data_IF_029558229304
#
_entry.id   IF_029558229304
#
_cell.length_a   1.000
_cell.length_b   1.000
_cell.length_c   1.000
_cell.angle_alpha   90.00
_cell.angle_beta   90.00
_cell.angle_gamma   90.00
#
_symmetry.space_group_name_H-M   'P 1'
#
loop_
_entity.id
_entity.type
_entity.pdbx_description
1 polymer ?
#
# COMPACT_ATOMS: atom_id res chain seq x y z
N UNK A 1 -117.90 -51.58 -19.68
CA UNK A 1 -117.51 -50.57 -18.71
C UNK A 1 -115.76 -50.51 -18.51
N UNK A 2 -115.15 -49.83 -18.93
CA UNK A 2 -114.24 -49.86 -17.97
C UNK A 2 -113.36 -48.26 -18.91
N UNK A 3 -113.17 -47.45 -17.72
CA UNK A 3 -112.41 -45.94 -17.91
C UNK A 3 -111.04 -46.16 -18.71
N UNK A 4 -110.98 -45.02 -19.43
CA UNK A 4 -109.73 -44.32 -20.21
C UNK A 4 -109.61 -43.13 -19.26
N UNK A 5 -108.42 -43.33 -18.51
CA UNK A 5 -107.82 -42.69 -17.43
C UNK A 5 -107.25 -41.78 -17.72
N UNK A 6 -107.28 -40.41 -18.50
CA UNK A 6 -106.33 -39.07 -19.30
C UNK A 6 -105.91 -38.78 -17.95
N UNK A 7 -104.16 -38.89 -17.49
CA UNK A 7 -103.07 -38.59 -16.88
C UNK A 7 -103.12 -37.05 -17.24
N UNK A 8 -103.40 -36.10 -16.31
CA UNK A 8 -103.85 -35.05 -16.59
C UNK A 8 -101.70 -34.62 -16.16
N UNK A 9 -101.22 -33.78 -16.53
CA UNK A 9 -99.77 -33.28 -15.75
C UNK A 9 -99.95 -32.35 -15.33
N UNK A 10 -100.42 -32.06 -13.92
CA UNK A 10 -100.38 -31.09 -13.65
C UNK A 10 -99.43 -29.92 -13.71
N UNK A 11 -100.07 -28.70 -14.38
CA UNK A 11 -99.12 -27.69 -14.56
C UNK A 11 -98.22 -27.12 -12.87
N UNK A 12 -96.80 -27.19 -13.45
CA UNK A 12 -96.37 -26.21 -11.99
C UNK A 12 -96.45 -24.66 -12.75
N UNK A 13 -97.64 -24.06 -11.71
CA UNK A 13 -97.77 -22.68 -11.09
C UNK A 13 -96.40 -22.24 -10.65
N UNK A 14 -95.94 -21.00 -11.25
CA UNK A 14 -94.64 -20.35 -10.89
C UNK A 14 -95.80 -19.26 -10.39
N UNK A 15 -95.30 -18.68 -8.95
CA UNK A 15 -95.61 -17.74 -8.16
C UNK A 15 -94.80 -16.29 -8.77
N UNK A 16 -95.31 -16.12 -10.04
CA UNK A 16 -94.29 -14.30 -10.15
C UNK A 16 -94.99 -13.11 -9.04
N UNK A 17 -94.19 -12.64 -7.83
CA UNK A 17 -95.36 -11.88 -6.76
C UNK A 17 -94.78 -10.48 -7.76
N UNK A 18 -95.49 -10.15 -8.62
CA UNK A 18 -95.65 -8.88 -9.00
C UNK A 18 -96.60 -7.93 -7.56
N UNK A 19 -95.96 -7.50 -6.62
CA UNK A 19 -96.31 -6.52 -5.34
C UNK A 19 -97.56 -6.76 -4.92
N UNK A 20 -97.95 -7.73 -4.13
CA UNK A 20 -98.79 -7.95 -2.84
C UNK A 20 -99.38 -5.98 -2.35
N UNK A 21 -101.04 -6.04 -3.44
CA UNK A 21 -101.78 -5.03 -2.93
C UNK A 21 -101.61 -5.14 -1.19
N UNK A 22 -101.74 -4.50 0.05
CA UNK A 22 -102.10 -4.64 1.24
C UNK A 22 -103.28 -4.30 1.45
N UNK A 23 -104.27 -4.35 2.03
CA UNK A 23 -105.30 -3.68 1.98
C UNK A 23 -105.34 -3.52 3.64
N UNK A 24 -105.67 -2.44 4.16
CA UNK A 24 -105.49 -2.17 5.32
C UNK A 24 -107.02 -1.46 6.27
N UNK A 25 -107.62 -2.00 7.22
CA UNK A 25 -108.48 -1.28 7.46
C UNK A 25 -108.56 -0.08 8.59
N UNK A 26 -109.59 0.14 7.94
CA UNK A 26 -109.69 2.06 9.30
C UNK A 26 -109.11 1.91 10.73
N UNK A 27 -108.50 2.66 10.78
CA UNK A 27 -107.83 3.00 12.23
C UNK A 27 -106.49 2.12 12.22
N UNK A 28 -105.27 1.51 11.47
CA UNK A 28 -104.36 0.60 11.59
C UNK A 28 -102.81 1.80 10.64
N UNK A 29 -102.21 1.96 11.39
CA UNK A 29 -100.90 2.88 10.73
C UNK A 29 -100.33 1.63 9.93
N UNK A 30 -100.04 1.12 8.64
CA UNK A 30 -98.94 0.32 8.23
C UNK A 30 -97.51 1.32 8.21
N UNK A 31 -96.83 1.41 8.72
CA UNK A 31 -95.81 1.33 8.68
C UNK A 31 -95.17 0.79 7.42
N UNK A 32 -94.53 1.68 6.40
CA UNK A 32 -94.42 0.75 5.01
C UNK A 32 -92.58 0.72 5.46
N UNK A 33 -92.12 -0.23 6.16
CA UNK A 33 -90.63 -0.42 6.61
C UNK A 33 -90.27 -0.51 4.80
N UNK A 34 -89.63 -0.04 3.94
CA UNK A 34 -88.47 -0.41 2.87
C UNK A 34 -87.84 -1.61 3.22
N UNK A 35 -88.01 -2.50 2.77
CA UNK A 35 -87.09 -3.75 2.40
C UNK A 35 -86.63 -4.35 4.03
N UNK A 36 -86.82 -5.13 4.51
CA UNK A 36 -86.07 -6.57 5.31
C UNK A 36 -86.02 -7.19 4.28
N UNK A 37 -84.35 -7.36 3.66
CA UNK A 37 -84.07 -8.09 2.78
C UNK A 37 -84.07 -9.16 3.76
N UNK A 38 -84.91 -10.38 3.34
CA UNK A 38 -85.57 -11.42 3.73
C UNK A 38 -85.27 -12.68 3.00
N UNK A 39 -84.30 -13.38 3.28
CA UNK A 39 -83.11 -14.40 2.68
C UNK A 39 -81.84 -14.87 2.54
N UNK A 40 -80.85 -15.51 1.85
CA UNK A 40 -80.00 -15.92 1.94
C UNK A 40 -79.27 -15.23 0.95
N UNK A 41 -77.98 -14.46 1.82
CA UNK A 41 -76.88 -13.43 0.16
C UNK A 41 -76.78 -14.54 -0.49
N UNK A 42 -76.94 -15.64 -0.53
CA UNK A 42 -76.75 -16.60 -1.54
C UNK A 42 -77.29 -16.59 -2.83
N UNK A 43 -78.50 -16.24 -2.76
CA UNK A 43 -79.76 -15.72 -3.34
C UNK A 43 -79.93 -14.38 -4.24
N UNK A 44 -78.96 -13.81 -3.88
CA UNK A 44 -78.73 -12.34 -4.42
C UNK A 44 -77.61 -11.88 -5.51
N UNK A 45 -78.02 -12.37 -6.45
CA UNK A 45 -76.73 -12.54 -8.19
C UNK A 45 -76.31 -11.27 -8.26
N UNK A 46 -76.82 -10.22 -7.67
CA UNK A 46 -76.13 -8.70 -7.97
C UNK A 46 -75.25 -8.25 -6.89
N UNK A 47 -75.37 -8.20 -6.12
CA UNK A 47 -74.78 -8.09 -4.85
C UNK A 47 -73.45 -8.81 -4.65
N UNK A 48 -73.60 -10.45 -5.31
CA UNK A 48 -72.58 -10.96 -5.28
C UNK A 48 -71.50 -10.94 -6.50
N UNK A 49 -71.84 -10.00 -7.94
CA UNK A 49 -71.35 -9.73 -9.03
C UNK A 49 -70.20 -8.55 -8.28
N UNK A 50 -70.97 -7.96 -7.97
CA UNK A 50 -70.69 -6.39 -7.35
C UNK A 50 -69.98 -6.21 -6.72
N UNK A 51 -69.78 -7.10 -5.17
CA UNK A 51 -69.00 -7.73 -4.42
C UNK A 51 -67.74 -8.39 -4.96
N UNK A 52 -67.46 -9.12 -6.07
CA UNK A 52 -66.41 -9.79 -6.50
C UNK A 52 -66.00 -8.83 -7.47
N UNK A 53 -66.29 -7.85 -8.68
CA UNK A 53 -65.95 -7.05 -9.27
C UNK A 53 -64.99 -6.07 -8.21
N UNK A 54 -65.60 -5.34 -7.14
CA UNK A 54 -64.45 -5.00 -6.15
C UNK A 54 -63.53 -5.71 -5.80
N UNK A 55 -63.59 -6.86 -5.80
CA UNK A 55 -62.33 -8.13 -5.04
C UNK A 55 -61.75 -7.65 -5.97
N UNK A 56 -61.76 -8.70 -7.56
CA UNK A 56 -61.06 -8.69 -8.55
C UNK A 56 -60.08 -6.62 -8.65
N UNK A 57 -61.07 -5.62 -8.85
CA UNK A 57 -60.80 -4.47 -9.15
C UNK A 57 -59.26 -3.95 -7.50
N UNK A 58 -59.77 -4.45 -6.77
CA UNK A 58 -58.85 -4.99 -5.46
C UNK A 58 -57.47 -5.47 -5.38
N UNK A 59 -57.58 -6.77 -5.41
CA UNK A 59 -56.56 -7.47 -6.03
C UNK A 59 -55.52 -6.97 -7.01
N UNK A 60 -56.17 -6.04 -8.29
CA UNK A 60 -55.66 -5.63 -9.58
C UNK A 60 -54.96 -4.58 -9.28
N UNK A 61 -55.45 -3.48 -8.29
CA UNK A 61 -55.02 -2.00 -7.94
C UNK A 61 -53.16 -2.46 -6.53
N UNK A 62 -53.61 -3.96 -6.18
CA UNK A 62 -52.67 -3.87 -4.86
C UNK A 62 -51.63 -4.42 -5.59
N UNK A 63 -51.64 -5.25 -6.99
CA UNK A 63 -50.54 -5.83 -7.99
C UNK A 63 -49.97 -4.68 -8.30
N UNK A 64 -50.60 -3.80 -8.78
CA UNK A 64 -49.92 -3.01 -9.85
C UNK A 64 -49.05 -1.53 -8.73
N UNK A 65 -49.61 -1.84 -7.37
CA UNK A 65 -48.89 -1.04 -6.81
C UNK A 65 -48.23 -1.16 -6.12
N UNK A 66 -48.10 -2.65 -5.75
CA UNK A 66 -47.17 -3.45 -5.35
C UNK A 66 -45.63 -3.74 -5.95
N UNK A 67 -45.82 -3.84 -7.14
CA UNK A 67 -44.64 -3.82 -8.54
C UNK A 67 -44.22 -2.54 -8.38
N UNK A 68 -43.10 -3.16 -7.45
CA UNK A 68 -41.97 -1.55 -7.51
C UNK A 68 -41.03 -1.95 -8.09
N UNK A 69 -40.69 -3.26 -8.61
CA UNK A 69 -39.51 -3.53 -9.44
C UNK A 69 -38.77 -2.85 -10.14
N UNK A 70 -39.16 -1.64 -10.97
CA UNK A 70 -38.42 -0.53 -11.63
C UNK A 70 -38.38 0.35 -10.85
N UNK A 71 -38.45 0.70 -9.59
CA UNK A 71 -37.98 1.54 -8.81
C UNK A 71 -36.50 1.67 -8.61
N UNK A 72 -36.24 0.00 -8.60
CA UNK A 72 -34.48 -0.49 -8.17
C UNK A 72 -33.67 -0.08 -9.54
N UNK A 73 -34.09 0.12 -10.82
CA UNK A 73 -33.31 0.78 -12.06
C UNK A 73 -33.10 2.41 -12.03
N UNK A 74 -34.10 3.17 -11.33
CA UNK A 74 -33.89 4.25 -11.14
C UNK A 74 -32.44 4.81 -10.12
N UNK A 75 -32.25 5.86 -10.54
CA UNK A 75 -30.85 6.67 -9.49
C UNK A 75 -31.46 7.14 -8.78
N UNK A 76 -30.93 6.77 -7.36
CA UNK A 76 -31.46 7.71 -6.06
C UNK A 76 -31.07 9.09 -5.77
N UNK A 77 -31.00 9.96 -5.06
CA UNK A 77 -30.70 10.71 -5.60
C UNK A 77 -29.26 11.27 -4.43
N UNK A 78 -29.07 9.81 -3.79
CA UNK A 78 -27.94 9.87 -2.91
C UNK A 78 -26.82 9.39 -4.10
N UNK A 79 -26.99 8.19 -4.93
CA UNK A 79 -26.45 7.59 -5.66
C UNK A 79 -25.80 8.97 -6.97
N UNK A 80 -26.83 10.06 -7.24
CA UNK A 80 -26.37 10.85 -8.06
C UNK A 80 -25.34 11.96 -7.27
N UNK A 81 -25.86 12.16 -5.77
CA UNK A 81 -24.76 13.06 -5.41
C UNK A 81 -23.66 12.66 -4.95
N UNK A 82 -23.31 11.39 -5.13
CA UNK A 82 -22.17 10.46 -4.57
C UNK A 82 -21.25 10.44 -5.95
N UNK A 83 -22.04 9.99 -7.27
CA UNK A 83 -21.62 9.91 -8.24
C UNK A 83 -21.08 11.94 -8.84
N UNK A 84 -22.22 12.76 -8.57
CA UNK A 84 -20.95 14.41 -8.89
C UNK A 84 -19.97 14.62 -7.88
N UNK A 85 -19.94 14.39 -6.48
CA UNK A 85 -18.32 14.50 -5.75
C UNK A 85 -17.45 14.68 -5.86
N UNK A 86 -17.10 13.80 -6.97
CA UNK A 86 -15.81 13.67 -7.98
C UNK A 86 -16.03 14.27 -9.15
N UNK A 87 -16.98 15.22 -9.04
CA UNK A 87 -16.71 16.16 -10.86
C UNK A 87 -16.65 17.13 -10.36
N UNK A 88 -15.62 18.13 -10.85
CA UNK A 88 -15.40 19.61 -11.01
C UNK A 88 -16.46 20.37 -11.53
N UNK A 89 -16.64 21.33 -10.70
CA UNK A 89 -17.94 22.44 -11.35
C UNK A 89 -16.80 22.92 -12.48
N UNK A 90 -18.29 23.76 -13.22
CA UNK A 90 -17.29 23.78 -14.77
C UNK A 90 -16.95 25.08 -14.02
N UNK A 91 -17.02 26.28 -13.16
CA UNK A 91 -16.66 27.40 -12.75
C UNK A 91 -15.62 27.20 -12.40
N UNK A 92 -14.96 26.11 -12.18
CA UNK A 92 -13.81 26.01 -11.14
C UNK A 92 -12.98 25.57 -12.08
N UNK A 93 -13.54 25.60 -13.43
CA UNK A 93 -12.19 24.48 -14.36
C UNK A 93 -12.01 25.45 -15.25
N UNK A 94 -10.46 25.61 -15.95
CA UNK A 94 -10.65 26.04 -17.10
C UNK A 94 -10.51 24.97 -18.40
N UNK A 95 -11.35 25.54 -19.84
CA UNK A 95 -11.31 24.73 -20.69
C UNK A 95 -9.93 24.90 -21.16
N UNK A 96 -9.16 23.60 -21.76
CA UNK A 96 -7.93 23.80 -22.97
C UNK A 96 -8.12 24.72 -23.96
N UNK A 97 -9.21 25.33 -24.52
CA UNK A 97 -9.25 26.55 -25.64
C UNK A 97 -8.85 27.78 -24.60
N UNK A 98 -9.48 28.03 -23.54
CA UNK A 98 -9.18 29.20 -23.01
C UNK A 98 -7.87 29.52 -22.36
N UNK A 99 -6.95 28.26 -22.19
CA UNK A 99 -5.69 28.28 -21.15
C UNK A 99 -4.67 28.54 -22.80
N UNK A 100 -5.16 27.80 -23.68
CA UNK A 100 -3.93 28.17 -25.07
C UNK A 100 -4.71 29.63 -25.31
N UNK A 101 -5.29 30.20 -26.01
CA UNK A 101 -5.69 31.50 -25.95
C UNK A 101 -4.76 32.29 -24.81
N UNK A 102 -4.95 32.01 -23.44
CA UNK A 102 -3.91 32.85 -22.32
C UNK A 102 -2.61 32.81 -22.69
N UNK A 103 -2.33 32.05 -22.88
CA UNK A 103 -0.49 31.29 -23.29
C UNK A 103 -0.29 32.07 -24.39
N UNK A 104 -1.37 32.24 -25.73
CA UNK A 104 -0.36 32.66 -27.04
C UNK A 104 -0.63 34.25 -26.94
N UNK A 105 -1.11 34.81 -26.49
CA UNK A 105 -1.43 36.35 -25.90
C UNK A 105 -0.13 36.83 -24.74
N UNK A 106 0.77 36.12 -24.62
CA UNK A 106 2.37 36.31 -23.87
C UNK A 106 3.27 37.26 -24.86
N UNK A 107 3.33 38.74 -24.32
CA UNK A 107 4.27 38.91 -25.34
C UNK A 107 5.47 38.54 -24.56
N UNK A 108 6.25 37.25 -25.30
CA UNK A 108 7.98 37.34 -24.88
C UNK A 108 8.91 37.85 -25.78
N UNK A 109 8.44 39.47 -25.92
CA UNK A 109 9.10 40.39 -26.62
C UNK A 109 10.16 40.35 -25.88
N UNK A 110 10.42 40.79 -24.73
CA UNK A 110 10.98 41.23 -23.36
C UNK A 110 12.20 40.08 -22.88
N UNK A 111 11.81 38.88 -23.64
CA UNK A 111 12.91 37.28 -23.12
C UNK A 111 13.63 37.16 -24.58
N UNK A 112 14.61 36.69 -24.12
CA UNK A 112 15.60 36.43 -25.59
C UNK A 112 15.55 34.84 -25.71
N UNK A 113 15.35 34.03 -26.88
CA UNK A 113 14.91 33.29 -26.96
C UNK A 113 16.72 32.54 -26.41
N UNK A 114 16.47 31.20 -27.07
CA UNK A 114 18.10 30.36 -26.52
C UNK A 114 19.15 30.67 -27.78
N UNK A 115 18.75 30.63 -28.62
CA UNK A 115 19.43 31.17 -30.41
C UNK A 115 19.45 32.32 -29.97
N UNK A 116 18.91 33.30 -30.01
CA UNK A 116 19.27 34.89 -29.70
C UNK A 116 20.56 35.09 -28.69
N UNK A 117 20.65 34.57 -27.54
CA UNK A 117 21.64 34.61 -26.46
C UNK A 117 22.91 33.59 -26.96
N UNK A 118 22.65 32.59 -27.65
CA UNK A 118 23.59 31.92 -28.26
C UNK A 118 24.47 32.78 -29.57
N UNK A 119 23.37 33.17 -30.34
CA UNK A 119 24.19 33.90 -31.15
C UNK A 119 24.78 35.30 -31.03
N UNK A 120 23.93 35.96 -29.93
CA UNK A 120 25.00 36.99 -29.62
C UNK A 120 26.13 36.70 -28.66
N UNK A 121 26.95 35.32 -27.98
CA UNK A 121 27.90 35.13 -28.04
C UNK A 121 27.80 35.75 -26.42
N UNK A 122 26.49 35.60 -25.58
CA UNK A 122 27.40 36.22 -24.28
C UNK A 122 28.36 35.61 -23.64
N UNK A 123 29.26 36.12 -23.43
CA UNK A 123 30.63 35.77 -23.26
C UNK A 123 31.16 34.71 -24.70
N UNK A 124 31.40 35.50 -25.55
CA UNK A 124 32.22 34.67 -26.69
C UNK A 124 33.99 34.81 -25.87
N UNK A 125 34.40 36.12 -24.95
CA UNK A 125 35.61 36.34 -24.52
C UNK A 125 34.97 36.50 -23.18
N UNK A 126 35.82 35.93 -22.22
CA UNK A 126 35.93 36.89 -20.59
C UNK A 126 36.98 37.85 -20.62
N UNK A 127 36.40 39.46 -19.94
CA UNK A 127 36.69 40.20 -20.32
C UNK A 127 37.44 40.85 -18.61
N UNK A 128 36.57 40.60 -17.60
CA UNK A 128 37.10 40.53 -16.56
C UNK A 128 38.37 40.89 -16.17
N UNK A 129 38.79 42.05 -15.44
CA UNK A 129 40.29 42.13 -15.08
C UNK A 129 40.57 41.87 -14.16
N UNK A 130 39.34 41.33 -12.91
CA UNK A 130 39.73 40.18 -11.60
C UNK A 130 39.96 38.73 -11.96
N UNK A 131 39.88 38.74 -13.00
CA UNK A 131 40.36 37.26 -13.81
C UNK A 131 41.01 37.06 -14.11
N UNK A 132 42.52 36.19 -13.78
CA UNK A 132 43.33 36.04 -14.20
C UNK A 132 43.54 35.33 -15.91
N UNK A 133 45.42 36.05 -16.47
CA UNK A 133 45.08 35.69 -18.12
C UNK A 133 44.80 34.28 -18.24
N UNK A 134 45.72 33.62 -17.51
CA UNK A 134 45.71 32.60 -17.49
C UNK A 134 44.11 31.51 -17.24
N UNK A 135 43.14 31.99 -16.69
CA UNK A 135 42.08 31.51 -16.35
C UNK A 135 41.05 31.83 -17.57
N UNK A 136 41.43 33.07 -18.82
CA UNK A 136 40.03 33.27 -19.81
C UNK A 136 40.67 33.05 -20.66
N UNK A 137 41.72 31.59 -20.83
CA UNK A 137 42.07 30.93 -22.11
C UNK A 137 40.72 29.80 -22.47
N UNK A 138 40.19 29.57 -23.56
CA UNK A 138 39.29 28.54 -23.82
C UNK A 138 39.53 27.05 -23.56
N UNK A 139 41.29 26.47 -23.32
CA UNK A 139 41.45 25.69 -22.75
C UNK A 139 42.77 25.78 -21.17
N UNK A 140 42.36 25.43 -20.65
CA UNK A 140 43.45 24.77 -19.46
C UNK A 140 45.11 25.18 -20.05
N UNK A 141 46.01 25.93 -19.16
CA UNK A 141 47.15 25.27 -19.50
C UNK A 141 47.62 23.70 -19.10
N UNK A 142 48.68 23.33 -19.91
CA UNK A 142 49.31 21.73 -20.08
C UNK A 142 50.51 22.34 -19.39
N UNK A 143 50.79 21.27 -18.18
CA UNK A 143 52.01 21.42 -17.44
C UNK A 143 52.86 19.87 -17.60
N UNK A 144 54.11 19.96 -18.11
CA UNK A 144 55.02 19.22 -18.16
C UNK A 144 55.40 18.53 -16.72
N UNK A 145 55.86 16.93 -16.38
CA UNK A 145 56.27 17.16 -15.31
C UNK A 145 57.88 17.39 -14.64
N UNK A 146 58.83 18.43 -15.63
CA UNK A 146 59.71 18.91 -15.49
C UNK A 146 59.15 20.20 -14.80
N UNK A 147 58.44 21.14 -15.57
CA UNK A 147 57.34 22.38 -14.89
C UNK A 147 57.16 22.46 -13.73
N UNK A 148 56.61 21.32 -12.80
CA UNK A 148 55.96 20.86 -11.66
C UNK A 148 56.61 20.21 -10.97
N UNK A 149 58.17 19.47 -11.07
CA UNK A 149 58.90 19.32 -10.38
C UNK A 149 58.36 17.91 -9.84
N UNK A 150 57.88 17.36 -10.59
CA UNK A 150 56.67 15.62 -10.57
C UNK A 150 58.11 15.39 -11.30
N UNK A 151 57.85 14.07 -10.84
CA UNK A 151 59.27 12.71 -11.60
C UNK A 151 58.14 12.15 -12.82
N UNK A 152 58.74 11.96 -14.04
CA UNK A 152 58.13 11.23 -15.00
C UNK A 152 57.49 10.14 -15.04
N UNK A 153 56.17 9.93 -15.54
CA UNK A 153 55.61 9.01 -15.45
C UNK A 153 56.23 7.26 -15.71
N UNK A 154 57.22 7.78 -16.24
CA UNK A 154 58.40 6.65 -16.75
C UNK A 154 59.30 6.10 -15.99
N UNK A 155 59.46 7.30 -14.48
CA UNK A 155 60.41 7.20 -13.65
C UNK A 155 59.72 5.85 -12.71
N UNK A 156 60.47 4.14 -13.14
CA UNK A 156 60.45 3.00 -12.32
C UNK A 156 60.68 3.40 -10.64
N UNK A 157 60.07 2.80 -10.00
CA UNK A 157 60.12 3.07 -8.42
C UNK A 157 61.13 1.69 -8.45
N UNK A 158 61.45 1.80 -7.38
CA UNK A 158 62.83 0.78 -7.14
C UNK A 158 61.34 -0.26 -6.43
N UNK A 159 61.56 -1.66 -6.22
CA UNK A 159 60.99 -2.59 -5.71
C UNK A 159 61.36 -2.93 -4.22
N UNK A 160 60.44 -3.02 -3.40
CA UNK A 160 60.53 -2.52 -2.03
C UNK A 160 60.20 -3.99 -1.21
N UNK A 161 59.67 -5.10 -2.11
CA UNK A 161 59.52 -6.73 -2.16
C UNK A 161 60.16 -7.05 -1.05
N UNK A 162 61.59 -6.90 -1.24
CA UNK A 162 62.85 -7.44 -0.30
C UNK A 162 62.86 -7.14 0.54
N UNK A 163 62.22 -5.31 0.95
CA UNK A 163 62.66 -5.27 1.81
C UNK A 163 62.04 -5.92 3.25
N UNK A 164 62.50 -5.75 4.74
CA UNK A 164 62.07 -6.35 5.84
C UNK A 164 60.48 -5.59 6.47
N UNK A 165 59.55 -5.72 6.60
CA UNK A 165 58.46 -5.02 7.06
C UNK A 165 58.56 -5.11 8.78
N UNK A 166 57.92 -3.51 9.52
CA UNK A 166 58.28 -3.44 10.46
C UNK A 166 57.80 -4.65 11.33
N UNK A 167 56.79 -5.64 11.40
CA UNK A 167 56.21 -6.40 12.26
C UNK A 167 57.34 -7.77 11.92
N UNK A 168 57.95 -8.27 10.82
CA UNK A 168 59.01 -9.28 10.18
C UNK A 168 60.26 -8.99 11.13
N UNK A 169 60.36 -7.80 11.51
CA UNK A 169 61.72 -6.81 12.75
C UNK A 169 61.26 -7.06 13.75
N UNK A 170 59.95 -7.03 14.47
CA UNK A 170 59.12 -7.19 15.70
C UNK A 170 59.53 -8.71 15.98
N UNK A 171 58.98 -9.18 15.42
CA UNK A 171 59.24 -10.56 15.93
C UNK A 171 60.39 -11.33 15.94
N UNK A 172 61.89 -10.92 15.01
CA UNK A 172 62.83 -11.22 15.53
C UNK A 172 63.27 -11.10 17.36
N UNK A 173 63.94 -11.80 17.73
CA UNK A 173 64.67 -11.68 19.63
C UNK A 173 65.05 -10.31 19.78
N UNK A 174 63.78 -10.03 20.97
CA UNK A 174 63.81 -8.51 21.08
C UNK A 174 65.32 -7.76 22.08
N UNK A 175 65.76 -8.87 22.42
CA UNK A 175 67.28 -8.27 23.14
C UNK A 175 68.40 -8.81 22.94
N UNK A 176 69.37 -9.23 21.77
CA UNK A 176 70.66 -8.93 21.24
C UNK A 176 71.06 -7.76 21.89
N UNK A 177 71.74 -7.59 22.50
CA UNK A 177 72.56 -6.85 22.43
C UNK A 177 73.75 -6.76 21.18
N UNK A 178 73.68 -6.07 20.46
CA UNK A 178 74.56 -5.95 19.57
C UNK A 178 76.22 -5.76 20.08
N UNK A 179 77.11 -6.54 19.46
CA UNK A 179 78.60 -6.46 19.79
C UNK A 179 78.75 -7.02 21.24
N UNK A 180 77.73 -7.84 21.28
CA UNK A 180 78.48 -8.64 23.24
C UNK A 180 78.04 -10.00 22.74
N UNK A 181 79.15 -11.25 23.30
CA UNK A 181 78.76 -12.30 23.46
C UNK A 181 77.34 -12.69 24.63
N UNK A 182 76.82 -13.83 23.81
CA UNK A 182 75.79 -14.03 24.66
C UNK A 182 76.00 -15.02 25.84
N UNK A 183 75.38 -14.87 26.99
CA UNK A 183 76.26 -15.67 27.98
C UNK A 183 76.28 -17.37 27.71
N UNK A 184 76.96 -18.08 27.78
CA UNK A 184 76.87 -19.68 27.44
C UNK A 184 77.16 -20.36 28.98
N UNK A 185 75.89 -21.67 28.94
CA UNK A 185 76.14 -22.81 29.78
C UNK A 185 77.19 -23.60 29.88
N UNK A 186 78.53 -23.43 30.28
CA UNK A 186 79.33 -24.66 30.42
C UNK A 186 79.89 -25.12 28.66
N UNK A 187 79.95 -23.75 28.11
CA UNK A 187 80.19 -23.82 26.97
C UNK A 187 79.11 -23.89 25.50
N UNK A 188 77.93 -23.98 26.35
CA UNK A 188 76.54 -23.86 25.39
C UNK A 188 76.19 -22.94 25.70
N UNK A 189 75.82 -22.58 23.70
CA UNK A 189 74.67 -21.50 22.92
C UNK A 189 73.25 -21.08 24.08
N UNK A 190 73.32 -20.50 24.65
CA UNK A 190 71.50 -19.87 24.81
C UNK A 190 70.82 -19.62 23.78
N UNK A 191 70.98 -19.07 22.78
CA UNK A 191 70.43 -18.81 21.63
C UNK A 191 69.89 -20.65 20.95
N UNK A 192 68.82 -20.93 20.46
CA UNK A 192 68.22 -21.43 19.82
C UNK A 192 66.58 -21.94 20.23
N UNK A 193 66.29 -23.11 20.05
CA UNK A 193 64.89 -24.09 20.27
C UNK A 193 65.68 -25.29 21.27
N UNK A 194 64.17 -25.53 22.17
CA UNK A 194 64.78 -26.80 23.33
C UNK A 194 65.73 -26.19 24.38
N UNK A 195 65.59 -27.22 25.14
CA UNK A 195 66.05 -27.10 27.05
C UNK A 195 67.65 -27.51 26.61
N UNK A 196 68.28 -27.08 27.67
CA UNK A 196 69.77 -27.11 27.56
C UNK A 196 70.02 -27.88 28.85
N UNK A 197 70.94 -29.04 28.53
CA UNK A 197 71.11 -29.72 30.10
C UNK A 197 72.35 -29.68 30.59
N UNK A 198 71.98 -29.75 32.18
CA UNK A 198 72.99 -29.26 33.03
C UNK A 198 73.11 -30.69 34.36
N UNK A 199 74.54 -30.98 33.71
CA UNK A 199 74.90 -32.10 34.58
C UNK A 199 75.37 -31.45 35.60
N UNK A 200 74.70 -31.60 37.17
CA UNK A 200 75.28 -31.57 38.50
C UNK A 200 76.18 -32.05 38.62
N UNK A 201 77.52 -31.12 39.09
CA UNK A 201 78.81 -31.58 39.54
C UNK A 201 78.50 -32.46 40.86
N UNK A 202 78.89 -32.97 41.27
CA UNK A 202 79.21 -34.04 42.45
C UNK A 202 79.66 -33.75 43.48
N UNK A 203 79.50 -32.24 43.74
CA UNK A 203 80.40 -31.03 44.76
C UNK A 203 79.34 -32.07 45.91
N UNK A 204 78.68 -33.03 45.97
CA UNK A 204 77.69 -33.29 47.86
C UNK A 204 79.12 -32.92 49.01
N UNK A 205 78.35 -32.56 49.84
CA UNK A 205 79.17 -32.35 51.23
C UNK A 205 79.60 -33.75 51.16
N UNK A 206 81.15 -33.71 51.86
CA UNK A 206 81.90 -34.72 52.24
C UNK A 206 81.09 -35.80 53.26
N UNK A 207 80.55 -36.53 53.19
CA UNK A 207 80.53 -37.90 53.71
C UNK A 207 80.99 -37.19 55.26
N UNK A 208 81.02 -37.51 56.21
CA UNK A 208 81.09 -37.08 57.98
C UNK A 208 82.25 -38.42 57.83
N UNK A 209 83.51 -38.41 58.89
CA UNK A 209 84.65 -39.04 59.12
C UNK A 209 83.74 -40.26 59.98
N UNK A 210 83.92 -41.09 59.92
CA UNK A 210 83.74 -42.76 60.70
C UNK A 210 84.30 -42.95 61.62
N UNK A 211 84.83 -41.86 62.38
CA UNK A 211 85.57 -42.07 64.05
C UNK A 211 85.10 -42.00 64.87
N UNK A 212 83.57 -42.37 64.63
CA UNK A 212 82.56 -42.75 66.07
C UNK A 212 82.35 -41.28 66.69
N UNK A 213 82.47 -39.96 66.41
CA UNK A 213 82.31 -39.02 66.78
C UNK A 213 81.25 -38.21 66.26
N UNK A 214 80.17 -37.55 67.14
CA UNK A 214 79.11 -36.65 66.64
C UNK A 214 79.43 -35.37 66.27
N UNK A 215 79.53 -35.29 65.06
CA UNK A 215 79.96 -34.06 64.54
C UNK A 215 78.47 -33.21 64.14
N UNK A 216 78.42 -32.15 65.03
CA UNK A 216 77.58 -31.87 65.29
C UNK A 216 78.21 -30.02 64.28
N UNK A 217 77.38 -29.53 62.90
CA UNK A 217 77.89 -28.67 62.56
C UNK A 217 77.61 -27.32 63.30
N UNK A 218 78.68 -26.84 63.42
CA UNK A 218 78.72 -25.15 63.73
C UNK A 218 78.14 -24.49 62.49
N UNK A 219 77.01 -24.21 63.00
CA UNK A 219 76.90 -23.28 61.53
C UNK A 219 77.16 -22.40 60.33
#
# INVERSE_FOLDING_TARGET
MNNIELKTSDPIYNLEVKRANVIVGSGSSVDVVWGTIVGDISQQTDLQDELNGIKEQVKEDIANKADRSELANLATKEELSSGLLGKADKENTYTKEEVDDKIAETDLSNYYTKQEIDEKGYITAETDPTVPEWAKQPTKPTYTAEEVGALSADTEIPDISGLATKEEVETKQDKLVSGTNIKTVNGNSLLGEGNIEIQGGTGGIPEAPTDGKKYVRQN
#
